data_IF_435784436468
#
_entry.id   IF_435784436468
#
_cell.length_a   1.000
_cell.length_b   1.000
_cell.length_c   1.000
_cell.angle_alpha   90.00
_cell.angle_beta   90.00
_cell.angle_gamma   90.00
#
_symmetry.space_group_name_H-M   'P 1'
#
loop_
_entity.id
_entity.type
_entity.pdbx_description
1 polymer ?
#
# COMPACT_ATOMS: atom_id res chain seq x y z
N UNK A 1 5.95 18.06 -43.77
CA UNK A 1 6.11 16.32 -43.45
C UNK A 1 5.36 16.15 -42.22
N UNK A 2 4.00 16.11 -42.33
CA UNK A 2 2.76 16.19 -41.11
C UNK A 2 2.89 14.81 -40.28
N UNK A 3 3.40 15.29 -38.57
CA UNK A 3 3.17 14.39 -37.84
C UNK A 3 1.87 14.05 -37.24
N UNK A 4 1.41 12.75 -37.26
CA UNK A 4 0.32 11.90 -37.16
C UNK A 4 0.40 11.87 -35.48
N UNK A 5 -0.53 12.54 -34.91
CA UNK A 5 -0.32 12.68 -33.47
C UNK A 5 -1.42 11.36 -33.32
N UNK A 6 -1.09 10.39 -32.44
CA UNK A 6 -2.37 9.59 -32.01
C UNK A 6 -2.75 10.02 -30.85
N UNK A 7 -4.38 10.65 -30.49
CA UNK A 7 -4.75 11.35 -29.87
C UNK A 7 -5.29 10.06 -28.58
N UNK A 8 -4.97 9.69 -27.85
CA UNK A 8 -5.45 8.64 -27.06
C UNK A 8 -6.38 8.55 -26.14
N UNK A 9 -7.07 10.22 -25.76
CA UNK A 9 -8.19 10.55 -24.96
C UNK A 9 -8.81 12.23 -25.75
N UNK A 10 -10.18 11.96 -25.85
CA UNK A 10 -10.56 13.31 -26.32
C UNK A 10 -10.75 14.26 -25.01
N UNK A 11 -9.99 14.97 -25.09
CA UNK A 11 -10.03 16.21 -23.76
C UNK A 11 -11.04 17.35 -24.10
N UNK A 12 -12.67 17.31 -23.51
CA UNK A 12 -13.55 18.39 -23.93
C UNK A 12 -13.01 19.93 -22.88
N UNK A 13 -12.28 21.11 -23.36
CA UNK A 13 -12.39 22.55 -22.97
C UNK A 13 -11.32 22.57 -22.26
N UNK A 14 -10.10 22.30 -23.26
CA UNK A 14 -8.92 22.43 -23.03
C UNK A 14 -8.50 24.10 -22.81
N UNK A 15 -8.24 25.11 -21.57
CA UNK A 15 -8.05 25.90 -21.49
C UNK A 15 -7.50 26.80 -22.16
N UNK A 16 -5.98 25.96 -21.41
CA UNK A 16 -4.55 26.07 -22.18
C UNK A 16 -3.37 25.07 -22.66
N UNK A 17 -2.54 25.22 -23.23
CA UNK A 17 -1.58 23.97 -23.36
C UNK A 17 -0.26 25.25 -23.02
N UNK A 18 0.51 24.49 -22.26
CA UNK A 18 1.91 24.65 -22.01
C UNK A 18 2.61 23.21 -22.63
N UNK A 19 3.40 23.98 -23.62
CA UNK A 19 4.61 23.71 -24.52
C UNK A 19 5.86 23.36 -23.30
N UNK A 20 6.32 22.25 -22.76
CA UNK A 20 7.33 22.08 -22.23
C UNK A 20 8.62 21.51 -22.74
N UNK A 21 9.01 22.25 -23.35
CA UNK A 21 9.84 21.78 -24.69
C UNK A 21 9.35 21.12 -25.37
N UNK A 22 10.11 20.43 -26.43
CA UNK A 22 9.43 19.60 -27.58
C UNK A 22 8.39 18.59 -27.01
N UNK A 23 8.29 18.12 -25.90
CA UNK A 23 8.01 16.97 -25.73
C UNK A 23 7.07 16.99 -24.92
N UNK A 24 6.68 17.62 -24.50
CA UNK A 24 5.78 17.55 -22.86
C UNK A 24 4.30 18.43 -23.27
N UNK A 25 3.17 18.08 -23.29
CA UNK A 25 2.15 18.58 -23.26
C UNK A 25 1.38 19.06 -21.95
N UNK A 26 1.82 19.92 -21.25
CA UNK A 26 0.12 20.03 -20.27
C UNK A 26 -1.06 20.57 -20.89
N UNK A 27 -1.91 19.82 -20.50
CA UNK A 27 -3.28 20.38 -20.76
C UNK A 27 -3.80 20.77 -19.54
N UNK A 28 -4.09 21.82 -19.65
CA UNK A 28 -5.25 23.03 -18.26
C UNK A 28 -6.53 22.62 -18.70
N UNK A 29 -7.40 21.72 -18.22
CA UNK A 29 -9.17 21.94 -18.73
C UNK A 29 -9.71 22.50 -17.80
N UNK A 30 -10.46 23.51 -17.92
CA UNK A 30 -11.16 23.88 -17.18
C UNK A 30 -12.90 23.17 -17.16
N UNK A 31 -13.37 22.13 -16.18
CA UNK A 31 -14.82 21.78 -16.43
C UNK A 31 -15.35 22.44 -15.62
N UNK A 32 -16.48 23.29 -15.91
CA UNK A 32 -17.63 24.00 -14.86
C UNK A 32 -17.27 24.96 -14.24
N UNK A 33 -18.56 24.96 -13.47
CA UNK A 33 -18.39 26.58 -12.34
C UNK A 33 -17.85 26.03 -10.99
N UNK A 34 -17.30 24.46 -10.99
CA UNK A 34 -16.37 24.74 -9.78
C UNK A 34 -15.15 24.24 -10.34
N UNK A 35 -14.36 25.14 -9.92
CA UNK A 35 -12.55 25.27 -11.02
C UNK A 35 -12.20 23.91 -10.48
N UNK A 36 -12.16 22.37 -11.13
CA UNK A 36 -11.48 21.55 -11.17
C UNK A 36 -10.07 21.66 -12.64
N UNK A 37 -8.95 21.94 -12.34
CA UNK A 37 -8.20 22.24 -13.59
C UNK A 37 -7.74 20.49 -13.29
N UNK A 38 -7.67 19.92 -14.45
CA UNK A 38 -7.49 18.94 -15.12
C UNK A 38 -6.33 18.74 -15.46
N UNK A 39 -4.85 18.54 -15.02
CA UNK A 39 -3.60 18.38 -15.42
C UNK A 39 -3.24 16.85 -16.41
N UNK A 40 -3.29 16.98 -17.96
CA UNK A 40 -2.76 16.35 -18.89
C UNK A 40 -1.02 16.32 -19.16
N UNK A 41 -0.40 15.13 -19.03
CA UNK A 41 1.03 15.09 -19.67
C UNK A 41 1.40 13.80 -20.79
N UNK A 42 1.32 14.53 -21.96
CA UNK A 42 1.45 14.28 -22.70
C UNK A 42 3.29 14.24 -23.65
N UNK A 43 3.85 13.04 -24.27
CA UNK A 43 5.23 12.58 -24.61
C UNK A 43 5.61 12.36 -25.97
N UNK A 44 6.50 13.69 -26.83
CA UNK A 44 6.95 13.24 -27.83
C UNK A 44 8.10 12.61 -27.71
N UNK A 45 8.28 11.42 -28.59
CA UNK A 45 10.01 10.66 -28.94
C UNK A 45 10.72 11.54 -29.56
N UNK A 46 11.89 12.09 -29.00
CA UNK A 46 13.41 11.99 -29.55
C UNK A 46 14.29 13.34 -28.47
N UNK A 47 14.61 12.88 -27.19
CA UNK A 47 15.98 13.75 -27.20
C UNK A 47 16.31 13.29 -25.55
N UNK A 48 17.21 13.34 -25.09
CA UNK A 48 18.40 12.97 -24.13
C UNK A 48 18.93 14.22 -23.21
N UNK A 49 18.27 14.20 -21.79
CA UNK A 49 19.03 15.29 -20.65
C UNK A 49 17.79 16.49 -20.70
N UNK A 50 16.94 16.12 -19.57
CA UNK A 50 16.16 17.21 -19.44
C UNK A 50 16.21 17.90 -17.96
N UNK A 51 15.94 19.21 -17.69
CA UNK A 51 15.78 19.44 -16.64
C UNK A 51 14.55 20.37 -16.53
N UNK A 52 13.45 20.46 -15.35
CA UNK A 52 12.11 20.91 -15.74
C UNK A 52 12.24 21.64 -14.65
N UNK A 53 10.56 23.03 -15.04
CA UNK A 53 10.50 24.02 -14.05
C UNK A 53 9.06 24.63 -14.64
N UNK A 54 8.51 24.12 -13.87
CA UNK A 54 6.69 24.33 -13.63
C UNK A 54 6.80 25.55 -13.09
N UNK A 55 5.73 26.44 -12.98
CA UNK A 55 5.11 27.76 -12.13
C UNK A 55 4.22 27.91 -11.69
N UNK A 56 3.49 27.83 -10.43
CA UNK A 56 2.26 28.15 -9.39
C UNK A 56 1.72 27.19 -9.47
N UNK A 57 1.52 25.77 -9.41
CA UNK A 57 0.97 25.28 -8.71
C UNK A 57 0.44 25.87 -7.15
N UNK A 58 0.89 26.23 -6.21
CA UNK A 58 0.73 27.09 -5.00
C UNK A 58 -0.21 28.09 -4.91
N UNK A 59 -0.46 28.58 -6.19
CA UNK A 59 -1.21 30.05 -6.70
C UNK A 59 -2.71 29.92 -6.77
N UNK A 60 -2.88 28.32 -7.17
CA UNK A 60 -4.14 28.51 -7.56
C UNK A 60 -5.43 27.84 -6.70
N UNK A 61 -5.00 27.87 -5.59
CA UNK A 61 -5.70 27.60 -4.38
C UNK A 61 -6.85 26.01 -4.71
N UNK A 62 -6.33 25.32 -5.48
CA UNK A 62 -6.72 24.15 -5.50
C UNK A 62 -6.92 22.77 -4.36
N UNK A 63 -8.05 22.63 -4.73
CA UNK A 63 -8.27 21.67 -3.24
C UNK A 63 -8.43 20.30 -4.68
N UNK A 64 -7.57 20.00 -4.61
CA UNK A 64 -7.41 18.64 -5.34
C UNK A 64 -8.44 17.57 -4.83
N UNK A 65 -9.70 17.18 -5.43
CA UNK A 65 -10.02 16.16 -5.38
C UNK A 65 -9.55 14.60 -5.32
N UNK A 66 -9.22 14.55 -3.78
CA UNK A 66 -9.03 13.18 -3.83
C UNK A 66 -9.72 11.51 -3.73
N UNK A 67 -10.52 11.97 -4.74
CA UNK A 67 -11.66 11.14 -5.30
C UNK A 67 -10.77 10.37 -6.80
N UNK A 68 -10.04 11.04 -7.33
CA UNK A 68 -9.23 10.87 -8.82
C UNK A 68 -8.26 9.74 -8.76
N UNK A 69 -8.67 8.41 -7.87
CA UNK A 69 -7.32 7.24 -7.95
C UNK A 69 -7.60 6.39 -9.09
N UNK A 70 -8.21 6.92 -10.35
CA UNK A 70 -8.56 6.06 -11.32
C UNK A 70 -7.38 5.76 -12.45
N UNK A 71 -6.15 5.84 -12.20
CA UNK A 71 -5.12 6.19 -13.03
C UNK A 71 -3.62 6.38 -12.25
N UNK A 72 -3.68 5.07 -11.39
CA UNK A 72 -2.72 5.19 -10.26
C UNK A 72 -1.23 4.85 -11.26
N UNK A 73 -1.32 4.48 -12.57
CA UNK A 73 -0.65 4.27 -13.60
C UNK A 73 0.83 4.81 -13.87
N UNK A 74 0.43 6.17 -13.70
CA UNK A 74 1.45 7.34 -14.37
C UNK A 74 1.59 8.42 -13.14
N UNK A 75 0.26 8.78 -12.43
CA UNK A 75 0.25 10.43 -11.20
C UNK A 75 -0.72 10.09 -9.97
N UNK A 76 0.16 10.45 -8.94
CA UNK A 76 -0.57 10.75 -7.87
C UNK A 76 -0.67 11.69 -7.02
N UNK A 77 -1.66 12.20 -5.92
CA UNK A 77 -1.36 13.08 -5.32
C UNK A 77 -1.79 12.67 -3.99
N UNK A 78 -0.54 12.96 -2.98
CA UNK A 78 -0.95 12.25 -1.70
C UNK A 78 -0.24 13.34 -0.50
N UNK A 79 -1.03 13.50 0.64
CA UNK A 79 -0.29 14.49 1.60
C UNK A 79 0.44 16.36 1.17
N UNK A 80 -0.65 16.67 -0.07
CA UNK A 80 0.01 17.94 -0.21
C UNK A 80 0.96 18.27 -1.57
N UNK A 81 1.27 16.56 -1.69
CA UNK A 81 2.47 16.32 -2.71
C UNK A 81 1.95 15.79 -4.06
N UNK A 82 2.63 16.35 -5.45
CA UNK A 82 2.29 15.54 -6.68
C UNK A 82 3.47 14.57 -7.05
N UNK A 83 3.22 13.23 -6.72
CA UNK A 83 3.57 12.47 -7.27
C UNK A 83 3.56 11.66 -8.77
N UNK A 84 4.75 11.57 -9.88
CA UNK A 84 4.43 10.90 -11.23
C UNK A 84 5.96 10.09 -11.34
N UNK A 85 5.58 8.85 -12.05
CA UNK A 85 6.43 8.33 -12.74
C UNK A 85 5.94 7.97 -14.02
N UNK A 86 7.79 8.68 -14.25
CA UNK A 86 8.20 9.01 -15.32
C UNK A 86 9.65 7.80 -16.10
N UNK A 87 9.31 7.35 -17.34
CA UNK A 87 10.06 6.59 -18.06
C UNK A 87 11.13 6.98 -18.14
N UNK A 88 12.26 7.19 -17.56
CA UNK A 88 13.70 7.49 -18.08
C UNK A 88 14.14 7.16 -19.81
N UNK A 89 13.78 5.69 -19.96
CA UNK A 89 13.78 4.68 -21.12
C UNK A 89 13.54 3.60 -20.97
N UNK A 90 13.41 2.71 -21.70
CA UNK A 90 12.38 1.41 -21.79
C UNK A 90 12.67 0.62 -20.06
N UNK A 91 13.48 0.06 -19.75
CA UNK A 91 14.07 -0.39 -18.62
C UNK A 91 14.29 0.58 -17.08
N UNK A 92 14.37 1.93 -17.37
CA UNK A 92 14.22 2.36 -16.27
C UNK A 92 13.24 3.19 -16.09
N UNK A 93 12.19 3.01 -14.91
CA UNK A 93 11.55 3.87 -14.33
C UNK A 93 12.04 4.27 -12.62
N UNK A 94 11.25 5.51 -12.76
CA UNK A 94 11.74 6.74 -11.89
C UNK A 94 10.42 7.74 -11.25
N UNK A 95 10.08 7.72 -9.52
CA UNK A 95 9.66 8.82 -9.34
C UNK A 95 9.79 10.00 -8.88
N UNK A 96 9.05 10.57 -9.17
CA UNK A 96 9.42 12.30 -9.26
C UNK A 96 8.10 12.97 -8.42
N UNK A 97 8.74 14.27 -7.69
CA UNK A 97 7.46 15.35 -7.16
C UNK A 97 8.01 16.47 -7.87
N UNK A 98 7.36 17.48 -7.52
CA UNK A 98 7.44 18.82 -7.51
C UNK A 98 8.24 19.40 -5.68
N UNK A 99 9.19 20.17 -5.83
CA UNK A 99 9.66 21.15 -5.12
C UNK A 99 8.21 22.68 -4.86
N UNK A 100 8.94 23.00 -3.38
CA UNK A 100 8.16 24.86 -3.34
C UNK A 100 7.96 25.35 -4.14
N UNK A 101 9.10 25.44 -5.17
CA UNK A 101 9.59 25.92 -6.60
C UNK A 101 8.83 25.70 -7.91
N UNK A 102 8.16 24.64 -7.85
CA UNK A 102 7.84 23.74 -8.74
C UNK A 102 8.60 23.21 -9.63
N UNK A 103 9.92 23.09 -9.37
CA UNK A 103 11.09 21.98 -10.05
C UNK A 103 10.21 20.67 -9.85
N UNK A 104 10.36 20.20 -10.96
CA UNK A 104 10.18 18.38 -10.76
C UNK A 104 12.02 17.69 -10.49
N UNK A 105 11.89 17.26 -9.28
CA UNK A 105 12.77 16.64 -8.52
C UNK A 105 12.25 14.90 -8.75
N UNK A 106 13.55 14.44 -8.94
CA UNK A 106 13.95 12.97 -8.86
C UNK A 106 13.84 12.55 -6.91
N UNK A 107 13.16 11.93 -7.00
CA UNK A 107 12.82 10.88 -5.91
C UNK A 107 13.61 9.64 -5.75
N UNK A 108 13.58 8.89 -6.65
CA UNK A 108 13.76 7.42 -6.69
C UNK A 108 13.96 7.25 -8.07
N UNK A 109 14.79 5.94 -8.20
CA UNK A 109 14.76 5.22 -9.57
C UNK A 109 15.14 3.55 -9.40
N UNK A 110 15.21 3.32 -10.15
CA UNK A 110 15.09 1.64 -10.96
C UNK A 110 13.66 0.96 -10.21
N UNK A 111 13.22 1.87 -9.87
CA UNK A 111 11.72 0.97 -9.71
C UNK A 111 11.45 -0.07 -10.38
N UNK A 112 11.16 -1.18 -9.55
CA UNK A 112 10.22 -2.51 -10.39
C UNK A 112 9.26 -2.78 -10.71
N UNK A 113 8.97 -3.13 -12.55
CA UNK A 113 8.15 -2.57 -13.22
C UNK A 113 7.35 -4.28 -13.43
N UNK A 114 6.44 -4.23 -12.55
CA UNK A 114 5.11 -5.24 -12.74
C UNK A 114 4.53 -5.35 -13.88
N UNK A 115 4.43 -6.32 -14.72
CA UNK A 115 3.27 -6.48 -15.37
C UNK A 115 1.61 -5.99 -15.04
N UNK A 116 1.14 -5.90 -15.63
CA UNK A 116 -0.14 -4.81 -15.52
C UNK A 116 -1.56 -5.44 -15.15
N UNK A 117 -1.27 -7.10 -15.19
CA UNK A 117 -2.21 -7.88 -14.74
C UNK A 117 -1.97 -7.58 -13.53
N UNK A 118 -1.18 -7.76 -12.28
CA UNK A 118 -1.42 -7.61 -10.84
C UNK A 118 -2.19 -7.03 -10.15
N UNK A 119 -2.36 -5.98 -10.23
CA UNK A 119 -2.37 -4.70 -9.74
C UNK A 119 -1.39 -4.47 -8.57
N UNK A 120 -0.27 -4.54 -8.98
CA UNK A 120 1.12 -4.82 -8.02
C UNK A 120 1.62 -3.48 -8.69
N UNK A 121 2.38 -2.26 -7.59
CA UNK A 121 2.82 -1.42 -7.99
C UNK A 121 4.19 -0.79 -7.93
N UNK A 122 5.33 -0.59 -8.57
CA UNK A 122 6.07 0.06 -7.70
C UNK A 122 6.06 0.85 -6.29
N UNK A 123 5.15 1.31 -6.08
CA UNK A 123 5.38 2.54 -4.97
C UNK A 123 3.93 2.45 -4.62
N UNK A 124 4.23 2.61 -3.04
CA UNK A 124 3.01 2.62 -2.11
C UNK A 124 3.09 3.83 -1.14
N UNK A 125 2.39 5.42 -1.18
CA UNK A 125 2.71 6.52 -0.39
C UNK A 125 1.57 5.88 1.11
N UNK A 126 2.08 5.83 1.89
CA UNK A 126 1.31 6.02 3.46
C UNK A 126 0.12 6.91 3.25
N UNK A 127 -1.31 6.83 3.20
CA UNK A 127 -1.81 7.03 3.25
C UNK A 127 -2.49 8.07 4.75
N UNK A 128 -1.88 7.67 5.57
CA UNK A 128 -1.80 8.18 7.19
C UNK A 128 -0.69 8.48 7.95
N UNK A 129 0.49 8.69 7.14
CA UNK A 129 1.70 9.50 7.56
C UNK A 129 2.18 10.08 6.36
N UNK A 130 2.18 11.52 6.57
CA UNK A 130 3.40 12.51 5.49
C UNK A 130 4.44 12.13 5.41
N UNK A 131 4.93 11.59 4.39
CA UNK A 131 6.23 11.85 3.70
C UNK A 131 7.09 10.35 3.90
N UNK A 132 5.60 9.40 3.92
CA UNK A 132 5.92 7.92 4.06
C UNK A 132 6.03 6.86 2.94
N UNK A 133 7.02 6.70 2.32
CA UNK A 133 7.23 6.22 0.62
C UNK A 133 7.62 4.82 0.73
N UNK A 134 7.31 3.80 0.21
CA UNK A 134 7.60 2.35 -0.05
C UNK A 134 7.63 2.01 -1.54
N UNK A 135 8.65 1.71 -1.46
CA UNK A 135 9.15 1.69 -3.23
C UNK A 135 10.01 0.27 -3.40
N UNK A 136 9.47 -0.59 -4.42
CA UNK A 136 9.94 -1.94 -4.97
C UNK A 136 10.60 -1.62 -5.53
N UNK A 137 12.30 -1.19 -5.08
CA UNK A 137 13.47 -1.09 -6.24
C UNK A 137 14.09 -2.42 -7.13
N UNK A 138 14.13 -2.58 -8.04
CA UNK A 138 14.99 -3.83 -8.51
C UNK A 138 16.37 -3.52 -8.51
N UNK A 139 16.93 -5.35 -7.39
CA UNK A 139 18.12 -5.76 -7.37
C UNK A 139 18.75 -6.49 -8.77
N UNK A 140 17.76 -6.56 -9.80
CA UNK A 140 17.79 -7.45 -10.95
C UNK A 140 16.93 -7.80 -11.42
N UNK A 141 16.74 -8.39 -12.85
CA UNK A 141 15.87 -8.70 -13.47
C UNK A 141 14.77 -9.82 -13.37
N UNK A 142 14.35 -10.16 -11.91
CA UNK A 142 13.19 -11.05 -11.31
C UNK A 142 13.56 -10.78 -9.72
N UNK A 143 13.87 -9.75 -9.53
CA UNK A 143 14.40 -9.41 -7.57
C UNK A 143 14.00 -8.06 -7.71
N UNK A 144 12.88 -7.78 -6.66
CA UNK A 144 12.86 -6.43 -6.41
C UNK A 144 13.11 -6.90 -4.65
N UNK A 145 13.82 -5.25 -4.41
CA UNK A 145 13.91 -4.87 -2.75
C UNK A 145 12.94 -3.97 -2.26
N UNK A 146 12.59 -4.11 -1.17
CA UNK A 146 11.31 -2.95 -1.00
C UNK A 146 12.72 -1.98 -0.07
N UNK A 147 12.16 -0.74 -0.30
CA UNK A 147 12.74 0.56 0.75
C UNK A 147 11.56 1.10 1.12
N UNK A 148 11.82 1.93 1.99
CA UNK A 148 11.33 2.85 2.75
C UNK A 148 11.70 4.14 3.03
N UNK A 149 11.21 5.29 2.68
CA UNK A 149 11.73 6.71 3.14
C UNK A 149 10.56 7.61 4.10
N UNK A 150 11.10 7.81 5.14
CA UNK A 150 10.38 8.88 6.28
C UNK A 150 10.33 10.29 5.93
N UNK A 151 10.88 11.01 4.86
CA UNK A 151 11.31 12.14 4.59
C UNK A 151 11.15 12.79 3.28
N UNK A 152 10.12 11.94 2.99
CA UNK A 152 9.19 12.29 1.51
C UNK A 152 10.14 12.52 0.55
N UNK A 153 10.77 10.98 0.25
CA UNK A 153 11.62 10.50 -0.39
C UNK A 153 13.28 10.86 -0.46
N UNK A 154 13.69 12.03 0.31
CA UNK A 154 15.03 12.37 0.59
C UNK A 154 16.15 11.50 0.55
N UNK A 155 16.19 10.31 1.48
CA UNK A 155 16.62 9.06 1.48
C UNK A 155 15.43 7.75 1.93
N UNK A 156 16.20 7.07 1.07
CA UNK A 156 15.34 5.56 1.39
C UNK A 156 16.15 4.42 1.58
N UNK A 157 15.91 3.76 2.60
CA UNK A 157 16.83 2.51 3.50
C UNK A 157 15.77 1.41 3.37
N UNK A 158 16.53 0.38 3.03
CA UNK A 158 15.85 -1.17 2.58
C UNK A 158 14.85 -1.46 3.69
N UNK A 159 13.62 -2.31 3.45
CA UNK A 159 13.14 -3.10 4.64
C UNK A 159 13.82 -4.55 5.06
N UNK A 160 13.91 -4.04 5.86
CA UNK A 160 14.93 -4.99 7.47
C UNK A 160 13.65 -5.76 8.65
N UNK A 161 13.89 -7.03 8.57
CA UNK A 161 12.92 -7.79 9.69
C UNK A 161 13.81 -7.55 11.08
N UNK A 162 13.31 -7.38 11.69
CA UNK A 162 13.48 -7.45 13.33
C UNK A 162 13.83 -9.11 13.35
N UNK A 163 15.21 -9.50 13.64
CA UNK A 163 15.62 -10.57 13.77
C UNK A 163 16.22 -10.70 15.19
N UNK A 164 15.15 -11.87 15.85
CA UNK A 164 15.72 -12.27 16.93
C UNK A 164 16.36 -13.30 17.27
N UNK A 165 17.30 -13.84 16.26
CA UNK A 165 18.83 -14.79 16.07
C UNK A 165 19.16 -14.95 15.36
N UNK A 166 18.59 -14.56 13.72
CA UNK A 166 19.63 -14.71 12.44
C UNK A 166 19.99 -13.50 11.62
N UNK A 167 21.39 -13.30 12.00
CA UNK A 167 21.99 -12.32 11.91
C UNK A 167 22.00 -12.44 10.38
N UNK A 168 20.93 -11.54 9.83
CA UNK A 168 21.34 -11.46 8.19
C UNK A 168 22.38 -10.07 7.95
N UNK A 169 23.18 -11.14 7.35
CA UNK A 169 24.48 -10.95 6.82
C UNK A 169 23.98 -9.29 5.61
N UNK A 170 24.21 -8.46 5.78
CA UNK A 170 23.35 -7.38 4.82
C UNK A 170 22.87 -7.36 3.94
N UNK A 171 23.69 -8.03 3.00
CA UNK A 171 24.07 -8.55 1.13
C UNK A 171 22.77 -9.40 1.41
N UNK A 172 22.36 -10.33 2.11
CA UNK A 172 21.53 -11.38 1.37
C UNK A 172 20.09 -11.91 2.30
N UNK A 173 19.79 -10.60 3.12
CA UNK A 173 18.19 -10.71 3.03
C UNK A 173 17.58 -9.34 2.25
N UNK A 174 16.88 -9.89 1.23
CA UNK A 174 15.97 -9.31 0.66
C UNK A 174 14.38 -9.29 1.24
N UNK A 175 13.95 -8.64 1.81
CA UNK A 175 12.14 -8.52 1.88
C UNK A 175 11.55 -7.52 0.44
N UNK A 176 10.64 -8.88 -0.75
CA UNK A 176 10.08 -7.74 -0.77
C UNK A 176 8.50 -7.43 -0.73
N UNK A 177 7.72 -6.39 -0.28
CA UNK A 177 6.33 -6.39 -0.07
C UNK A 177 5.74 -6.18 -1.40
N UNK A 178 4.33 -7.15 -1.13
CA UNK A 178 3.33 -6.96 -2.41
C UNK A 178 2.59 -5.62 -2.24
N UNK A 179 3.64 -4.44 -2.69
CA UNK A 179 2.66 -3.30 -2.48
C UNK A 179 1.16 -3.41 -3.79
N UNK A 180 0.15 -3.44 -3.49
CA UNK A 180 -0.64 -2.92 -4.26
C UNK A 180 -1.69 -1.56 -4.17
N UNK A 181 -2.20 -0.73 -5.78
CA UNK A 181 -2.24 0.47 -5.38
C UNK A 181 -4.12 0.62 -5.72
N UNK A 182 -4.99 -0.41 -5.32
CA UNK A 182 -6.17 -0.62 -5.04
C UNK A 182 -6.49 0.14 -4.12
N UNK A 183 -7.82 0.96 -3.81
CA UNK A 183 -8.64 1.39 -2.52
C UNK A 183 -8.61 0.15 -1.22
N UNK A 184 -9.19 -0.58 -1.89
CA UNK A 184 -9.60 -1.66 -0.66
C UNK A 184 -7.83 -2.22 0.15
N UNK A 185 -6.88 -2.23 -0.97
CA UNK A 185 -5.36 -2.50 -0.40
C UNK A 185 -5.10 -1.34 0.68
N UNK A 186 -5.31 -0.10 0.32
CA UNK A 186 -4.81 0.84 1.01
C UNK A 186 -5.82 0.70 2.48
N UNK A 187 -7.09 0.38 2.56
CA UNK A 187 -8.02 0.55 3.34
C UNK A 187 -7.59 -0.27 4.12
N UNK A 188 -6.82 -1.65 3.93
CA UNK A 188 -6.99 -3.07 4.67
C UNK A 188 -5.75 -2.89 5.38
N UNK A 189 -4.33 -2.42 4.48
CA UNK A 189 -2.88 -2.36 4.75
C UNK A 189 -2.54 -1.51 5.95
N UNK A 190 -3.17 -0.43 6.20
CA UNK A 190 -2.83 0.95 6.87
C UNK A 190 -3.80 0.87 8.09
N UNK A 191 -4.25 -0.25 8.99
CA UNK A 191 -5.21 0.01 9.54
C UNK A 191 -5.30 1.36 10.85
N UNK A 192 -3.71 1.47 11.28
CA UNK A 192 -3.85 3.00 12.27
C UNK A 192 -2.75 3.60 11.68
N UNK A 193 -2.75 4.52 12.37
CA UNK A 193 -1.47 5.60 11.72
C UNK A 193 0.15 4.73 12.19
N UNK A 194 0.66 3.91 13.03
CA UNK A 194 1.53 3.62 13.65
C UNK A 194 1.37 1.92 12.97
N UNK A 195 0.81 1.44 12.33
CA UNK A 195 0.51 -0.26 12.06
C UNK A 195 0.14 -0.21 10.42
N UNK A 196 1.27 -1.03 10.00
CA UNK A 196 0.94 -1.36 8.57
C UNK A 196 0.75 -3.04 8.17
N UNK A 197 0.94 -3.48 7.45
CA UNK A 197 0.60 -4.93 7.27
C UNK A 197 0.79 -4.69 5.56
N UNK A 198 1.83 -5.45 5.61
CA UNK A 198 2.12 -6.34 3.87
C UNK A 198 1.88 -7.39 3.54
N UNK A 199 1.89 -7.97 2.83
CA UNK A 199 2.20 -9.33 1.85
C UNK A 199 3.62 -8.57 1.34
N UNK A 200 4.41 -10.09 1.36
CA UNK A 200 5.57 -10.07 0.62
C UNK A 200 6.45 -10.88 0.87
N UNK A 201 7.92 -11.36 0.11
CA UNK A 201 8.81 -12.49 -0.37
C UNK A 201 9.36 -12.56 0.44
N UNK A 202 10.24 -12.96 1.46
CA UNK A 202 11.56 -13.34 2.06
C UNK A 202 12.21 -14.52 1.00
N UNK A 203 13.51 -13.63 -0.16
CA UNK A 203 13.37 -14.18 -1.00
C UNK A 203 15.02 -15.50 -0.55
N UNK A 204 14.93 -15.55 0.66
CA UNK A 204 15.49 -16.75 1.37
C UNK A 204 15.36 -17.58 1.93
N UNK A 205 13.92 -17.18 2.63
CA UNK A 205 13.51 -18.58 2.77
C UNK A 205 13.56 -19.79 2.17
N UNK A 206 13.85 -21.02 2.76
CA UNK A 206 14.23 -22.19 2.19
C UNK A 206 12.49 -22.36 0.88
N UNK A 207 11.69 -22.09 1.67
CA UNK A 207 10.66 -22.46 1.11
C UNK A 207 10.01 -20.58 -0.53
N UNK A 208 11.01 -21.21 -1.08
CA UNK A 208 10.48 -20.45 -2.63
C UNK A 208 9.06 -20.35 -2.84
N UNK A 209 8.71 -19.01 -2.80
CA UNK A 209 7.10 -18.71 -3.37
C UNK A 209 6.30 -18.60 -2.39
N UNK A 210 6.79 -18.65 -0.78
CA UNK A 210 6.14 -18.52 0.31
C UNK A 210 5.91 -16.69 0.63
N UNK A 211 4.52 -16.49 0.68
CA UNK A 211 3.93 -15.10 1.21
C UNK A 211 3.50 -14.99 2.36
N UNK A 212 4.45 -14.27 2.97
CA UNK A 212 4.65 -14.07 4.66
C UNK A 212 3.76 -12.22 5.13
N UNK A 213 2.98 -12.41 6.08
CA UNK A 213 2.86 -11.19 6.36
C UNK A 213 3.72 -10.92 7.14
N UNK A 214 4.00 -9.07 6.79
CA UNK A 214 4.60 -8.60 7.33
C UNK A 214 4.54 -7.24 8.22
N UNK A 215 4.44 -7.17 9.44
CA UNK A 215 3.79 -6.16 10.07
C UNK A 215 4.82 -5.44 11.14
N UNK A 216 3.80 -4.29 10.89
CA UNK A 216 4.72 -2.92 11.56
C UNK A 216 4.00 -1.99 12.57
N UNK A 217 4.82 -2.10 13.42
CA UNK A 217 4.12 -1.50 14.61
C UNK A 217 4.44 -0.12 15.28
N UNK A 218 6.06 0.15 15.09
CA UNK A 218 6.61 1.01 15.88
C UNK A 218 7.48 1.99 14.74
N UNK A 219 6.22 2.58 13.81
CA UNK A 219 6.33 4.11 12.96
C UNK A 219 7.31 3.68 12.12
N UNK A 220 8.49 2.23 11.72
CA UNK A 220 8.79 2.20 10.70
C UNK A 220 10.16 1.19 11.19
N UNK A 221 10.49 1.72 11.85
CA UNK A 221 11.59 0.84 13.02
C UNK A 221 12.06 -0.25 12.54
N UNK A 222 10.96 -1.12 13.19
CA UNK A 222 11.01 -3.11 12.64
C UNK A 222 9.94 -3.44 12.07
N UNK A 223 10.48 -4.22 10.91
CA UNK A 223 9.33 -5.01 10.43
C UNK A 223 9.42 -6.54 11.29
N UNK A 224 8.33 -7.35 11.62
CA UNK A 224 7.60 -8.23 12.30
C UNK A 224 7.19 -9.31 11.37
N UNK A 225 7.96 -10.18 10.98
CA UNK A 225 7.43 -11.35 10.22
C UNK A 225 6.83 -12.43 11.19
N UNK A 226 5.20 -12.53 10.65
CA UNK A 226 4.73 -13.73 10.64
C UNK A 226 4.93 -14.58 10.01
N UNK A 227 5.47 -15.95 11.04
CA UNK A 227 5.74 -17.61 10.21
C UNK A 227 4.33 -18.18 10.09
N UNK A 228 3.41 -17.24 10.50
CA UNK A 228 1.96 -18.11 10.54
C UNK A 228 0.82 -17.03 9.36
N UNK A 229 0.55 -18.16 8.46
CA UNK A 229 0.24 -18.10 7.23
C UNK A 229 -1.77 -17.55 7.91
N UNK A 230 -1.77 -15.98 8.21
CA UNK A 230 -2.76 -15.71 8.82
C UNK A 230 -3.97 -14.63 8.34
N UNK A 231 -4.67 -15.56 7.54
CA UNK A 231 -5.20 -14.73 6.87
C UNK A 231 -6.15 -13.60 7.68
N UNK A 232 -6.87 -12.91 6.42
CA UNK A 232 -7.91 -11.57 7.50
C UNK A 232 -7.66 -10.79 8.73
N UNK A 233 -6.39 -10.66 8.78
CA UNK A 233 -5.29 -10.07 10.07
C UNK A 233 -6.10 -8.79 10.32
N UNK A 234 -6.49 -8.79 12.01
CA UNK A 234 -7.15 -7.60 12.26
C UNK A 234 -6.67 -7.29 13.29
N UNK A 235 -5.89 -5.96 13.38
CA UNK A 235 -5.44 -5.53 14.47
C UNK A 235 -6.49 -4.39 15.26
N UNK A 236 -5.97 -4.22 16.49
CA UNK A 236 -7.31 -3.66 17.44
C UNK A 236 -6.34 -3.10 18.68
N UNK A 237 -6.89 -2.05 19.15
CA UNK A 237 -6.10 -1.33 20.20
C UNK A 237 -4.84 -0.88 19.80
N UNK A 238 -4.51 -0.79 18.81
CA UNK A 238 -2.80 -0.55 18.74
C UNK A 238 -2.02 -1.64 18.70
N UNK A 239 -2.26 -2.69 18.14
CA UNK A 239 -1.63 -3.84 18.58
C UNK A 239 -1.60 -4.50 19.19
N UNK A 240 -2.83 -4.14 20.40
CA UNK A 240 -3.02 -4.78 21.55
C UNK A 240 -3.62 -6.03 21.88
N UNK A 241 -4.11 -6.20 20.24
CA UNK A 241 -4.80 -7.36 20.07
C UNK A 241 -5.06 -7.66 18.96
N UNK A 242 -3.74 -9.07 18.12
CA UNK A 242 -4.35 -9.58 16.36
C UNK A 242 -5.39 -10.20 16.73
N UNK A 243 -6.16 -10.56 15.75
CA UNK A 243 -6.82 -11.34 15.30
C UNK A 243 -7.41 -11.93 13.52
N UNK A 244 -6.87 -13.57 13.53
CA UNK A 244 -7.16 -13.68 12.17
C UNK A 244 -7.43 -15.46 12.12
N UNK A 245 -7.75 -15.48 10.84
CA UNK A 245 -7.50 -17.03 10.59
C UNK A 245 -6.51 -17.52 10.36
N UNK A 246 -5.57 -18.79 10.85
CA UNK A 246 -4.62 -19.56 10.53
C UNK A 246 -5.13 -20.31 9.41
N UNK A 247 -4.24 -20.27 8.24
CA UNK A 247 -4.88 -20.44 6.32
C UNK A 247 -4.75 -21.79 6.77
N UNK A 248 -3.67 -22.61 7.33
CA UNK A 248 -3.56 -23.93 6.99
C UNK A 248 -4.53 -24.94 7.81
N UNK A 249 -4.90 -24.19 9.09
CA UNK A 249 -5.89 -24.83 10.25
C UNK A 249 -7.25 -24.48 10.25
N UNK A 250 -7.66 -23.45 8.88
CA UNK A 250 -9.37 -22.90 9.35
C UNK A 250 -9.56 -22.18 10.51
N UNK A 251 -8.26 -22.53 11.77
CA UNK A 251 -8.70 -22.13 13.07
C UNK A 251 -9.06 -20.56 13.31
N UNK A 252 -9.43 -19.99 14.34
CA UNK A 252 -9.34 -18.47 14.41
C UNK A 252 -7.67 -17.98 15.72
N UNK A 253 -7.14 -17.16 15.09
CA UNK A 253 -5.80 -17.40 16.29
C UNK A 253 -6.13 -15.90 16.53
N UNK A 254 -5.03 -15.97 17.48
CA UNK A 254 -4.82 -14.44 18.13
C UNK A 254 -3.88 -14.44 19.01
N UNK A 255 -3.56 -12.85 19.46
CA UNK A 255 -1.93 -12.33 19.93
C UNK A 255 -2.49 -11.46 20.52
N UNK A 256 -1.96 -11.07 21.72
CA UNK A 256 -2.16 -10.10 22.54
C UNK A 256 -0.64 -9.80 22.96
N UNK A 257 0.12 -9.68 22.08
CA UNK A 257 1.60 -9.31 22.45
C UNK A 257 2.32 -9.07 21.08
N UNK A 258 1.32 -8.39 20.20
CA UNK A 258 2.01 -8.24 18.53
C UNK A 258 2.26 -9.53 17.92
N UNK A 259 1.95 -10.76 18.21
CA UNK A 259 2.18 -11.56 17.26
C UNK A 259 3.75 -12.49 17.91
N UNK A 260 3.96 -12.22 18.99
CA UNK A 260 5.00 -12.58 19.10
C UNK A 260 4.17 -14.42 20.13
N UNK A 261 3.47 -14.30 20.87
CA UNK A 261 2.57 -15.02 21.20
C UNK A 261 1.33 -15.81 20.08
N UNK A 262 1.00 -16.77 20.13
CA UNK A 262 -0.11 -16.93 18.95
C UNK A 262 -0.99 -18.10 19.85
N UNK A 263 -2.43 -17.71 20.08
CA UNK A 263 -3.18 -18.46 20.38
C UNK A 263 -4.03 -18.88 19.29
N UNK A 264 -4.99 -20.62 19.61
CA UNK A 264 -6.12 -20.66 19.01
C UNK A 264 -7.21 -21.31 19.64
N UNK A 265 -8.58 -20.94 18.83
CA UNK A 265 -9.72 -21.50 19.42
C UNK A 265 -9.77 -22.45 18.63
N UNK A 266 -10.84 -23.33 18.96
CA UNK A 266 -11.08 -24.65 18.99
C UNK A 266 -11.87 -24.38 17.57
N UNK A 267 -12.41 -23.24 17.00
CA UNK A 267 -13.39 -23.33 16.19
C UNK A 267 -12.48 -23.11 14.91
N UNK A 268 -13.29 -24.18 13.85
CA UNK A 268 -12.70 -24.74 12.43
C UNK A 268 -13.68 -23.84 11.23
N UNK A 269 -13.04 -22.51 10.59
CA UNK A 269 -13.94 -22.16 9.99
C UNK A 269 -13.22 -22.03 8.79
N UNK A 270 -14.59 -21.90 7.72
CA UNK A 270 -14.12 -22.47 6.21
C UNK A 270 -13.42 -21.02 5.56
N UNK A 271 -14.81 -20.22 5.18
CA UNK A 271 -14.46 -18.81 4.29
C UNK A 271 -14.99 -17.79 5.21
N UNK A 272 -13.94 -17.35 5.90
CA UNK A 272 -14.38 -15.95 6.66
C UNK A 272 -14.35 -14.89 5.85
N UNK A 273 -15.28 -14.14 5.52
CA UNK A 273 -15.54 -13.03 4.58
C UNK A 273 -15.52 -11.77 5.47
N UNK A 274 -15.55 -11.94 6.79
CA UNK A 274 -14.75 -11.14 7.52
C UNK A 274 -14.75 -10.79 8.61
N UNK A 275 -14.24 -9.76 9.43
CA UNK A 275 -13.56 -9.89 10.64
C UNK A 275 -13.76 -8.55 11.10
N UNK A 276 -15.14 -8.18 11.69
CA UNK A 276 -15.28 -7.36 12.39
C UNK A 276 -15.15 -6.18 13.48
N UNK A 277 -14.55 -5.53 14.11
CA UNK A 277 -14.35 -5.52 15.38
C UNK A 277 -16.11 -4.60 15.61
N UNK A 278 -16.44 -4.61 16.49
CA UNK A 278 -17.83 -3.97 16.96
C UNK A 278 -16.91 -3.11 17.92
N UNK A 279 -17.28 -2.09 17.79
CA UNK A 279 -16.98 -0.75 18.90
C UNK A 279 -17.79 -0.56 19.65
N UNK A 280 -17.33 -0.81 21.09
CA UNK A 280 -18.04 -0.30 22.23
C UNK A 280 -16.79 0.08 23.26
N UNK A 281 -16.72 1.10 24.22
CA UNK A 281 -16.03 1.69 24.74
C UNK A 281 -14.74 1.32 25.56
N UNK A 282 -15.20 -0.25 26.13
CA UNK A 282 -14.60 -0.86 26.42
C UNK A 282 -14.86 -2.40 26.43
N UNK A 283 -14.86 -2.70 25.43
CA UNK A 283 -15.41 -4.20 24.90
C UNK A 283 -14.72 -5.08 24.04
N UNK A 284 -13.86 -5.49 23.59
CA UNK A 284 -12.84 -5.64 22.55
C UNK A 284 -13.66 -7.02 22.08
N UNK A 285 -14.82 -6.56 21.41
CA UNK A 285 -15.64 -7.63 20.81
C UNK A 285 -15.38 -7.86 19.49
N UNK A 286 -15.63 -8.99 18.92
CA UNK A 286 -15.46 -9.06 17.20
C UNK A 286 -16.37 -10.00 16.77
N UNK A 287 -16.78 -9.39 15.70
CA UNK A 287 -18.05 -10.36 14.83
C UNK A 287 -17.39 -11.07 13.71
N UNK A 288 -17.36 -12.17 13.87
CA UNK A 288 -16.93 -13.44 12.42
C UNK A 288 -17.64 -13.58 11.67
N UNK A 289 -17.86 -13.55 10.47
CA UNK A 289 -18.53 -13.83 9.59
C UNK A 289 -18.43 -15.18 8.38
N UNK A 290 -18.60 -16.45 9.00
CA UNK A 290 -17.97 -17.30 8.06
C UNK A 290 -19.24 -17.62 6.93
N UNK A 291 -18.45 -18.06 6.18
CA UNK A 291 -19.66 -18.52 4.68
C UNK A 291 -19.47 -19.71 3.91
N UNK A 292 -20.38 -20.82 4.71
CA UNK A 292 -20.14 -21.78 3.94
C UNK A 292 -20.72 -21.94 3.03
N UNK A 293 -19.67 -21.96 1.73
CA UNK A 293 -19.95 -22.01 0.26
C UNK A 293 -21.28 -23.20 -0.35
N UNK A 294 -20.34 -24.85 0.51
CA UNK A 294 -21.09 -25.76 0.02
C UNK A 294 -22.43 -25.88 0.94
N UNK A 295 -22.88 -25.22 1.99
CA UNK A 295 -24.35 -25.36 2.79
C UNK A 295 -24.86 -24.24 2.18
N UNK A 296 -24.25 -23.08 1.32
CA UNK A 296 -24.64 -21.98 1.44
C UNK A 296 -25.21 -21.09 2.70
N UNK A 297 -24.40 -21.33 3.84
CA UNK A 297 -25.31 -20.50 4.61
C UNK A 297 -24.63 -19.86 5.62
N UNK A 298 -24.66 -18.29 6.22
CA UNK A 298 -23.20 -17.78 7.22
C UNK A 298 -23.90 -18.54 8.11
N UNK A 299 -22.77 -17.84 8.87
CA UNK A 299 -22.39 -18.12 10.24
C UNK A 299 -21.61 -17.36 11.04
N UNK A 300 -22.04 -16.63 12.41
CA UNK A 300 -21.84 -15.74 12.69
C UNK A 300 -21.33 -16.01 14.31
N UNK A 301 -19.92 -15.40 14.61
CA UNK A 301 -19.21 -15.84 16.01
C UNK A 301 -19.38 -14.60 16.47
N UNK A 302 -19.65 -14.63 17.87
CA UNK A 302 -19.16 -13.44 18.38
C UNK A 302 -17.92 -13.68 19.38
N UNK A 303 -16.36 -13.01 19.06
CA UNK A 303 -15.48 -13.36 20.14
C UNK A 303 -15.22 -12.36 21.27
N UNK A 304 -15.54 -12.33 22.39
CA UNK A 304 -15.69 -11.64 23.40
C UNK A 304 -14.19 -11.50 24.20
N UNK A 305 -13.34 -10.77 24.04
CA UNK A 305 -12.20 -10.46 24.79
C UNK A 305 -12.02 -9.14 25.54
N UNK A 306 -13.12 -9.19 26.39
CA UNK A 306 -13.36 -8.43 27.64
C UNK A 306 -12.87 -8.32 28.97
N UNK A 307 -12.99 -10.05 28.93
CA UNK A 307 -12.34 -10.65 29.85
C UNK A 307 -10.89 -11.36 30.20
N UNK A 308 -9.59 -10.86 28.73
CA UNK A 308 -9.09 -11.72 28.86
C UNK A 308 -7.53 -10.58 30.17
N UNK A 309 -7.79 -10.03 30.18
CA UNK A 309 -7.25 -9.29 31.46
C UNK A 309 -6.99 -10.39 32.55
N UNK A 310 -8.50 -11.28 33.01
CA UNK A 310 -8.05 -12.24 34.14
C UNK A 310 -8.03 -13.87 33.49
N UNK A 311 -7.07 -14.64 34.42
CA UNK A 311 -6.49 -15.71 33.29
C UNK A 311 -7.65 -17.33 33.41
N UNK A 312 -8.97 -16.88 33.27
CA UNK A 312 -10.01 -17.64 33.07
C UNK A 312 -10.80 -17.49 32.09
N UNK A 313 -10.69 -17.74 30.84
CA UNK A 313 -11.12 -18.40 29.71
C UNK A 313 -12.77 -18.56 29.72
N UNK A 314 -13.88 -17.94 29.27
CA UNK A 314 -14.80 -18.56 29.02
C UNK A 314 -15.91 -17.95 27.90
N UNK A 315 -15.72 -18.20 26.74
CA UNK A 315 -16.12 -17.55 25.46
C UNK A 315 -17.82 -18.82 25.39
N UNK A 316 -18.82 -17.78 25.59
CA UNK A 316 -20.08 -18.21 24.84
C UNK A 316 -20.56 -18.35 23.83
N UNK A 317 -20.50 -19.04 22.60
CA UNK A 317 -20.86 -19.12 21.10
C UNK A 317 -22.04 -19.27 21.52
N UNK A 318 -22.70 -18.60 20.98
CA UNK A 318 -24.33 -18.60 20.41
C UNK A 318 -24.25 -18.49 19.37
N UNK A 319 -24.87 -19.82 18.99
CA UNK A 319 -25.39 -19.80 17.38
C UNK A 319 -26.96 -19.24 17.24
N UNK A 320 -26.67 -17.74 16.53
CA UNK A 320 -27.69 -16.72 16.30
C UNK A 320 -28.07 -17.98 14.98
N UNK A 321 -29.61 -18.40 14.82
CA UNK A 321 -30.37 -19.05 13.74
C UNK A 321 -31.06 -17.96 13.11
#
# INVERSE_FOLDING_TARGET
MSTNIYELHTFINISRFHVIRDELILLESQISVIQNTIIGISRREKDKDITTKIKNFNQLGMRTDLTIFSDYRTYFYAHGNFYILVWKNISLLCLYTFDANDQLNELICDLYIYDGNDERCPIVIDPRSVGVIYANLKVNEEIARTYISFDNGKNFSPVEKEDHGCKCRQKNCLIELELRCSNDFITNHFPAESIKIFQGNDHKAKHYGSFYNFVLFNRGKSWNKFYLDIENLTIFNNGGLLLGKGGFTGQIMYSFDQGRNWYKEGIILNDIIGIIPLEARNNQLFAVIDYNREEKVYKFFIFDFSKTSSYNFLIKGSNAL
#
